data_IF_650565865413
#
_entry.id   IF_650565865413
#
_cell.length_a   1.000
_cell.length_b   1.000
_cell.length_c   1.000
_cell.angle_alpha   90.00
_cell.angle_beta   90.00
_cell.angle_gamma   90.00
#
_symmetry.space_group_name_H-M   'P 1'
#
loop_
_entity.id
_entity.type
_entity.pdbx_description
1 polymer ?
#
# COMPACT_ATOMS: atom_id res chain seq x y z
N UNK A 1 -16.20 -44.53 3.89
CA UNK A 1 -16.43 -44.24 5.44
C UNK A 1 -15.84 -44.29 6.23
N UNK A 2 -14.59 -45.17 6.13
CA UNK A 2 -13.41 -45.58 7.32
C UNK A 2 -12.50 -44.35 7.40
N UNK A 3 -12.60 -43.48 7.08
CA UNK A 3 -11.61 -42.02 6.69
C UNK A 3 -11.76 -41.42 7.69
N UNK A 4 -13.07 -40.70 8.06
CA UNK A 4 -13.54 -39.80 8.70
C UNK A 4 -13.94 -40.25 10.08
N UNK A 5 -13.50 -41.29 10.98
CA UNK A 5 -13.19 -42.06 11.93
C UNK A 5 -12.01 -41.54 12.67
N UNK A 6 -10.81 -41.61 11.87
CA UNK A 6 -9.77 -41.49 12.46
C UNK A 6 -8.99 -39.92 12.97
N UNK A 7 -9.98 -38.82 11.81
CA UNK A 7 -9.18 -37.25 12.37
C UNK A 7 -10.00 -36.70 13.41
N UNK A 8 -11.20 -37.53 14.42
CA UNK A 8 -11.88 -37.21 15.17
C UNK A 8 -11.33 -37.95 16.38
N UNK A 9 -10.85 -38.97 16.11
CA UNK A 9 -10.30 -39.40 17.02
C UNK A 9 -8.67 -38.91 17.96
N UNK A 10 -8.12 -38.25 16.78
CA UNK A 10 -7.04 -37.45 17.36
C UNK A 10 -7.69 -36.27 17.93
N UNK A 11 -8.67 -35.59 17.38
CA UNK A 11 -8.92 -34.32 18.61
C UNK A 11 -9.00 -34.49 20.12
N UNK A 12 -10.44 -35.62 19.96
CA UNK A 12 -10.31 -35.78 21.33
C UNK A 12 -9.47 -36.41 22.33
N UNK A 13 -7.71 -36.77 21.73
CA UNK A 13 -7.20 -37.23 22.68
C UNK A 13 -6.36 -36.10 23.42
N UNK A 14 -6.38 -34.69 22.00
CA UNK A 14 -5.78 -33.83 22.97
C UNK A 14 -6.75 -32.78 24.17
N UNK A 15 -8.24 -33.38 24.13
CA UNK A 15 -8.94 -32.99 25.11
C UNK A 15 -8.99 -33.36 26.79
N UNK A 16 -8.19 -35.01 27.00
CA UNK A 16 -8.55 -35.33 27.94
C UNK A 16 -7.64 -35.56 28.79
N UNK A 17 -6.05 -34.83 28.69
CA UNK A 17 -5.24 -34.88 30.09
C UNK A 17 -5.35 -33.09 31.08
N UNK A 18 -6.56 -33.11 31.70
CA UNK A 18 -6.27 -31.81 31.98
C UNK A 18 -5.64 -31.70 33.88
N UNK A 19 -5.16 -33.09 34.17
CA UNK A 19 -4.27 -33.13 35.72
C UNK A 19 -3.18 -32.88 35.35
N UNK A 20 -1.88 -32.90 34.53
CA UNK A 20 -0.59 -32.93 34.28
C UNK A 20 -0.06 -31.58 33.60
N UNK A 21 -0.97 -31.01 33.12
CA UNK A 21 -1.05 -29.41 32.48
C UNK A 21 -1.18 -28.26 33.55
N UNK A 22 -1.75 -28.30 34.57
CA UNK A 22 -2.05 -27.09 35.66
C UNK A 22 -0.53 -27.20 36.73
N UNK A 23 0.37 -28.54 36.31
CA UNK A 23 1.49 -28.05 37.05
C UNK A 23 2.58 -27.56 36.28
N UNK A 24 2.64 -27.32 34.72
CA UNK A 24 3.67 -27.15 33.81
C UNK A 24 3.37 -25.30 33.71
N UNK A 25 2.53 -24.85 34.43
CA UNK A 25 1.79 -23.50 33.74
C UNK A 25 2.85 -22.57 34.62
N UNK A 26 3.42 -23.15 35.15
CA UNK A 26 4.64 -21.79 36.83
C UNK A 26 5.99 -22.07 35.49
N UNK A 27 6.10 -22.71 34.92
CA UNK A 27 6.95 -22.14 34.05
C UNK A 27 6.37 -21.04 32.64
N UNK A 28 6.19 -19.47 33.00
CA UNK A 28 5.58 -19.09 32.21
C UNK A 28 6.92 -18.63 31.44
N UNK A 29 6.66 -19.37 29.72
CA UNK A 29 7.55 -18.78 28.89
C UNK A 29 7.46 -17.28 28.91
N UNK A 30 7.97 -16.51 29.32
CA UNK A 30 8.70 -15.56 29.03
C UNK A 30 9.15 -15.48 27.65
N UNK A 31 8.47 -15.09 26.41
CA UNK A 31 8.57 -14.79 25.71
C UNK A 31 9.09 -13.10 25.74
N UNK A 32 10.06 -12.89 26.44
CA UNK A 32 10.90 -11.78 25.91
C UNK A 32 10.90 -11.39 24.82
N UNK A 33 9.81 -10.57 23.98
CA UNK A 33 10.08 -9.81 22.90
C UNK A 33 11.05 -8.47 24.01
N UNK A 34 12.23 -9.04 23.78
CA UNK A 34 13.63 -7.46 24.05
C UNK A 34 12.74 -6.97 22.56
N UNK A 35 12.26 -5.77 22.88
CA UNK A 35 12.38 -5.20 21.73
C UNK A 35 13.73 -4.51 23.03
N UNK A 36 14.92 -4.92 22.27
CA UNK A 36 16.07 -4.14 22.44
C UNK A 36 15.72 -2.61 21.82
N UNK A 37 14.87 -1.62 22.68
CA UNK A 37 15.21 0.06 22.37
C UNK A 37 17.06 -0.04 22.73
N UNK A 38 17.42 -0.44 21.45
CA UNK A 38 18.91 0.01 20.81
C UNK A 38 18.49 1.12 20.64
N UNK A 39 18.87 2.36 21.19
CA UNK A 39 18.93 3.82 20.94
C UNK A 39 19.96 3.88 19.80
N UNK A 40 18.99 3.38 18.32
CA UNK A 40 19.77 4.07 17.49
C UNK A 40 19.79 5.46 17.21
N UNK A 41 21.20 5.73 17.28
CA UNK A 41 21.47 6.83 16.82
C UNK A 41 21.51 6.72 15.25
N UNK A 42 19.54 7.30 15.03
CA UNK A 42 19.33 6.96 13.65
C UNK A 42 20.29 7.89 12.68
N UNK A 43 21.02 7.29 11.74
CA UNK A 43 21.00 8.12 10.92
C UNK A 43 20.34 8.16 10.27
N UNK A 44 19.04 9.37 10.24
CA UNK A 44 17.58 9.42 9.89
C UNK A 44 18.45 10.39 8.81
N UNK A 45 18.52 9.40 7.54
CA UNK A 45 18.48 10.41 6.21
C UNK A 45 16.71 10.76 6.83
N UNK A 46 16.22 11.55 7.58
CA UNK A 46 14.66 11.88 7.43
C UNK A 46 14.55 12.96 6.32
N UNK A 47 14.05 11.35 5.21
CA UNK A 47 13.10 12.03 4.07
C UNK A 47 12.02 12.11 5.02
N UNK A 48 12.04 14.01 4.80
CA UNK A 48 11.28 14.70 5.53
C UNK A 48 10.18 14.03 5.79
N UNK A 49 9.90 13.86 7.04
CA UNK A 49 8.99 14.29 7.93
C UNK A 49 8.71 15.66 7.85
N UNK A 50 7.95 16.11 6.99
CA UNK A 50 7.28 17.49 7.22
C UNK A 50 6.76 17.07 8.48
N UNK A 51 7.29 17.83 9.86
CA UNK A 51 6.93 18.18 11.03
C UNK A 51 5.33 17.67 11.25
N UNK A 52 4.56 17.10 11.78
CA UNK A 52 2.90 16.56 11.94
C UNK A 52 2.37 17.89 12.76
N UNK A 53 3.09 18.96 12.03
CA UNK A 53 2.19 20.17 12.10
C UNK A 53 1.10 20.52 11.63
N UNK A 54 0.54 19.65 10.91
CA UNK A 54 -0.70 19.37 10.51
C UNK A 54 -1.80 18.78 10.97
N UNK A 55 -2.77 19.05 12.21
CA UNK A 55 -3.34 18.04 12.95
C UNK A 55 -4.29 17.37 11.64
N UNK A 56 -3.89 17.45 10.38
CA UNK A 56 -4.32 16.98 9.00
C UNK A 56 -3.47 15.13 9.10
N UNK A 57 -2.43 15.22 9.63
CA UNK A 57 -2.01 13.76 9.47
C UNK A 57 -2.01 13.19 10.55
N UNK A 58 -2.01 11.28 10.36
CA UNK A 58 -2.08 10.49 11.42
C UNK A 58 -1.00 9.65 10.85
N UNK A 59 0.10 9.55 11.55
CA UNK A 59 1.35 8.51 11.21
C UNK A 59 1.08 7.72 12.53
N UNK A 60 0.92 6.46 11.76
CA UNK A 60 1.10 5.22 12.37
C UNK A 60 1.97 3.99 11.83
N UNK A 61 2.46 3.23 12.79
CA UNK A 61 2.65 2.21 12.92
C UNK A 61 2.49 1.02 11.87
N UNK A 62 3.78 0.42 11.91
CA UNK A 62 2.97 -1.23 11.35
C UNK A 62 2.10 -2.28 12.24
N UNK A 63 2.98 -1.64 13.72
CA UNK A 63 1.90 -2.37 14.71
C UNK A 63 0.98 -2.08 15.52
N UNK A 64 0.65 -0.67 14.99
CA UNK A 64 -0.46 -0.24 15.60
C UNK A 64 -1.27 -0.74 14.74
N UNK A 65 -1.68 -0.80 13.15
CA UNK A 65 -2.41 -1.05 12.06
C UNK A 65 -2.56 -2.60 12.25
N UNK A 66 -1.79 -3.39 12.44
CA UNK A 66 -2.40 -4.73 12.78
C UNK A 66 -2.68 -4.81 13.87
N UNK A 67 -2.72 -4.41 14.79
CA UNK A 67 -3.51 -4.33 16.41
C UNK A 67 -5.02 -3.75 16.34
N UNK A 68 -5.10 -2.96 15.35
CA UNK A 68 -6.61 -2.60 14.98
C UNK A 68 -7.58 -3.75 15.31
N UNK A 69 -8.73 -3.73 15.91
CA UNK A 69 -9.65 -4.19 16.12
C UNK A 69 -10.81 -4.58 14.65
N UNK A 70 -10.57 -5.90 14.26
CA UNK A 70 -11.31 -5.95 12.94
C UNK A 70 -10.50 -5.67 11.64
N UNK A 71 -9.67 -5.29 11.85
CA UNK A 71 -8.93 -4.87 10.21
C UNK A 71 -7.73 -6.19 9.95
N UNK A 72 -8.06 -7.18 10.57
CA UNK A 72 -7.46 -8.05 10.46
C UNK A 72 -6.01 -8.10 9.79
N UNK A 73 -4.90 -7.00 9.89
CA UNK A 73 -3.75 -6.76 9.46
C UNK A 73 -3.78 -5.82 8.06
N UNK A 74 -4.81 -5.93 7.55
CA UNK A 74 -5.16 -4.83 6.45
C UNK A 74 -5.25 -3.67 6.55
N UNK A 75 -4.06 -3.09 5.93
CA UNK A 75 -3.98 -1.21 5.87
C UNK A 75 -4.95 -0.42 5.92
N UNK A 76 -5.96 -0.54 4.80
CA UNK A 76 -7.09 0.53 4.19
C UNK A 76 -7.87 0.04 5.16
N UNK A 77 -8.38 -1.05 5.71
CA UNK A 77 -9.06 -1.45 7.00
C UNK A 77 -8.73 -0.56 7.67
N UNK A 78 -7.86 -0.65 8.49
CA UNK A 78 -7.50 -0.34 9.59
C UNK A 78 -7.35 1.10 9.08
N UNK A 79 -6.86 1.79 8.28
CA UNK A 79 -7.34 3.40 8.34
C UNK A 79 -8.59 3.71 8.02
N UNK A 80 -9.94 2.82 7.84
CA UNK A 80 -10.85 3.41 7.70
C UNK A 80 -11.32 3.48 9.01
N UNK A 81 -10.83 3.20 10.04
CA UNK A 81 -11.08 3.46 11.27
C UNK A 81 -10.55 4.73 12.19
N UNK A 82 -9.99 5.64 10.95
CA UNK A 82 -9.46 6.81 11.59
C UNK A 82 -10.61 8.06 11.15
N UNK A 83 -10.18 9.00 11.96
CA UNK A 83 -11.21 10.48 11.85
C UNK A 83 -11.55 11.10 10.62
N UNK A 84 -11.95 11.30 9.32
CA UNK A 84 -12.31 11.48 8.68
C UNK A 84 -12.52 10.48 7.38
N UNK A 85 -11.93 9.07 7.85
CA UNK A 85 -12.31 8.44 6.76
C UNK A 85 -13.78 7.52 6.90
N UNK A 86 -14.20 6.88 5.60
CA UNK A 86 -15.39 6.35 5.52
C UNK A 86 -15.70 5.10 5.06
N UNK A 87 -16.20 4.41 5.35
CA UNK A 87 -16.68 2.92 4.46
C UNK A 87 -18.16 2.62 3.42
N UNK A 88 -17.80 2.58 2.49
CA UNK A 88 -19.23 2.32 1.72
C UNK A 88 -19.28 0.85 1.41
N UNK A 89 -20.43 0.58 1.97
CA UNK A 89 -20.86 -0.48 1.79
C UNK A 89 -19.71 -1.40 2.35
N UNK A 90 -19.61 -2.83 1.81
CA UNK A 90 -18.79 -3.97 1.65
C UNK A 90 -17.27 -3.62 0.37
N UNK A 91 -17.10 -2.70 0.02
CA UNK A 91 -16.50 -2.19 -0.72
C UNK A 91 -14.66 -2.33 -0.40
N UNK A 92 -14.62 -2.42 1.28
CA UNK A 92 -13.26 -2.72 1.31
C UNK A 92 -12.27 -0.85 0.94
N UNK A 93 -13.04 -0.39 -0.33
CA UNK A 93 -11.66 0.41 0.45
C UNK A 93 -11.66 2.10 0.74
N UNK A 94 -10.42 2.88 0.82
CA UNK A 94 -10.48 4.26 1.76
C UNK A 94 -11.36 5.33 0.90
N UNK A 95 -12.20 5.68 1.63
CA UNK A 95 -12.85 7.06 1.26
C UNK A 95 -12.62 8.02 2.61
N UNK A 96 -12.00 9.60 2.25
CA UNK A 96 -11.53 10.43 3.16
C UNK A 96 -12.16 11.18 2.61
N UNK A 97 -13.21 12.48 3.40
CA UNK A 97 -13.58 13.30 3.47
C UNK A 97 -15.23 13.64 2.70
N UNK A 98 -15.88 11.91 1.99
CA UNK A 98 -16.68 12.29 1.32
C UNK A 98 -16.19 12.17 -0.53
N UNK A 99 -14.76 12.10 -0.59
CA UNK A 99 -14.27 11.46 -2.06
C UNK A 99 -14.16 10.27 -1.78
N UNK A 100 -14.39 9.37 -2.80
CA UNK A 100 -14.29 8.12 -3.68
C UNK A 100 -12.86 7.59 -3.36
N UNK A 101 -12.60 6.44 -3.44
CA UNK A 101 -11.28 5.62 -3.26
C UNK A 101 -10.37 6.34 -3.92
N UNK A 102 -9.95 6.57 -5.52
CA UNK A 102 -9.52 6.88 -6.58
C UNK A 102 -9.00 8.32 -6.52
N UNK A 103 -9.68 9.23 -5.70
CA UNK A 103 -9.43 9.97 -5.11
C UNK A 103 -8.24 10.47 -4.07
N UNK A 104 -8.01 9.43 -3.19
CA UNK A 104 -6.79 9.39 -2.47
C UNK A 104 -5.40 8.75 -3.06
N UNK A 105 -4.87 9.52 -3.20
CA UNK A 105 -3.37 8.85 -4.22
C UNK A 105 -2.57 8.26 -2.93
N UNK A 106 -1.76 6.95 -3.41
CA UNK A 106 -1.15 6.24 -2.41
C UNK A 106 0.33 6.32 -3.51
N UNK A 107 1.11 6.79 -2.14
CA UNK A 107 3.12 6.33 -2.86
C UNK A 107 3.46 5.47 -1.81
N UNK A 108 4.39 4.81 -2.72
CA UNK A 108 5.05 4.16 -2.07
C UNK A 108 6.93 4.78 -2.32
N UNK A 109 7.51 5.57 -1.53
CA UNK A 109 8.79 5.67 -1.35
C UNK A 109 8.80 7.05 -2.05
N UNK A 110 7.62 7.56 -1.74
CA UNK A 110 6.83 9.05 -2.94
C UNK A 110 7.15 8.98 -4.37
N UNK A 111 6.99 7.61 -5.03
CA UNK A 111 6.96 7.41 -6.18
C UNK A 111 4.84 6.77 -6.25
N UNK A 112 4.23 6.82 -7.16
CA UNK A 112 2.77 7.12 -7.14
C UNK A 112 2.78 5.13 -7.40
N UNK A 113 1.26 5.03 -7.03
CA UNK A 113 0.78 3.08 -6.62
C UNK A 113 -0.73 3.33 -7.85
N UNK A 114 -0.36 2.92 -8.67
CA UNK A 114 -1.41 2.96 -9.57
C UNK A 114 -2.85 2.32 -9.53
N UNK A 115 -2.45 1.04 -8.61
CA UNK A 115 -3.76 0.54 -8.01
C UNK A 115 -3.10 0.06 -6.99
N UNK A 116 -3.98 0.29 -5.88
CA UNK A 116 -3.53 -0.22 -3.98
C UNK A 116 -4.00 -1.20 -4.00
N UNK A 117 -5.27 -1.25 -4.36
CA UNK A 117 -5.98 -2.64 -3.57
C UNK A 117 -5.87 -4.26 -4.69
N UNK A 118 -6.52 -5.11 -3.95
CA UNK A 118 -7.11 -5.90 -4.44
C UNK A 118 -8.43 -6.31 -5.06
N UNK A 119 -8.47 -6.84 -6.38
CA UNK A 119 -10.04 -7.24 -6.63
C UNK A 119 -11.19 -7.59 -5.96
N UNK A 120 -12.24 -6.69 -5.93
CA UNK A 120 -13.43 -6.87 -5.18
C UNK A 120 -14.37 -7.89 -6.17
N UNK A 121 -15.05 -8.73 -4.95
CA UNK A 121 -15.99 -9.96 -5.96
C UNK A 121 -17.27 -9.80 -4.43
N UNK A 122 -18.53 -10.85 -5.34
CA UNK A 122 -19.61 -11.03 -4.20
C UNK A 122 -19.14 -11.22 -2.96
N UNK A 123 -19.37 -10.16 -1.75
CA UNK A 123 -19.21 -10.68 -0.23
C UNK A 123 -17.27 -10.80 -0.27
N UNK A 124 -17.08 -10.50 -0.89
CA UNK A 124 -15.40 -10.58 -1.02
C UNK A 124 -14.53 -9.04 -1.12
N UNK A 125 -14.60 -8.23 -0.01
CA UNK A 125 -14.37 -6.65 0.10
C UNK A 125 -12.72 -6.77 -0.60
N UNK A 126 -12.61 -5.33 -1.27
CA UNK A 126 -10.99 -5.30 -1.65
C UNK A 126 -10.29 -4.93 -0.48
N UNK A 127 -9.33 -5.12 -0.19
CA UNK A 127 -7.88 -5.53 0.51
C UNK A 127 -6.58 -4.64 0.30
N UNK A 128 -6.11 -4.07 0.97
CA UNK A 128 -4.54 -3.59 0.54
C UNK A 128 -3.92 -5.24 -0.44
N UNK A 129 -3.30 -4.57 -1.10
CA UNK A 129 -2.03 -5.65 -2.07
C UNK A 129 -0.89 -5.95 -1.18
N UNK A 130 -0.68 -4.23 -0.30
CA UNK A 130 0.45 -4.36 0.36
C UNK A 130 0.66 -5.15 1.56
N UNK A 131 1.82 -5.47 1.82
CA UNK A 131 1.89 -5.94 3.42
C UNK A 131 2.54 -5.02 4.14
N UNK A 132 1.60 -4.52 5.18
CA UNK A 132 2.18 -3.67 6.31
C UNK A 132 3.57 -4.04 6.77
N UNK A 133 4.05 -5.25 6.95
CA UNK A 133 5.10 -5.23 7.60
C UNK A 133 6.24 -4.72 6.38
N UNK A 134 6.17 -4.36 5.21
CA UNK A 134 7.51 -4.06 4.66
C UNK A 134 7.72 -2.53 4.38
N UNK A 135 6.87 -1.52 5.13
CA UNK A 135 6.95 -0.59 5.80
C UNK A 135 7.12 -0.20 6.95
N UNK A 136 8.17 1.14 7.38
CA UNK A 136 8.34 1.71 8.51
C UNK A 136 7.57 2.81 8.91
N UNK A 137 6.57 3.36 7.98
CA UNK A 137 5.97 4.39 8.02
C UNK A 137 4.77 4.47 7.40
N UNK A 138 3.81 4.98 8.07
CA UNK A 138 2.29 4.97 7.13
C UNK A 138 1.85 5.88 7.30
N UNK A 139 1.64 7.05 6.91
CA UNK A 139 1.34 8.62 6.85
C UNK A 139 0.14 8.90 6.02
N UNK A 140 -1.43 9.46 6.82
CA UNK A 140 -2.53 9.44 5.89
C UNK A 140 -2.34 11.15 6.33
N UNK A 141 -2.35 11.56 5.14
CA UNK A 141 -3.14 13.24 5.09
C UNK A 141 -3.95 13.39 4.25
N UNK A 142 -5.29 13.68 5.35
CA UNK A 142 -6.09 14.34 5.27
C UNK A 142 -6.78 15.00 4.31
N UNK A 143 -6.15 16.27 3.96
CA UNK A 143 -5.87 17.56 3.11
C UNK A 143 -4.85 17.97 3.42
N UNK A 144 -4.31 18.99 2.55
CA UNK A 144 -3.34 20.14 2.91
C UNK A 144 -2.11 19.20 2.71
N UNK A 145 -1.76 18.03 1.61
CA UNK A 145 -0.87 17.55 1.12
C UNK A 145 0.50 18.50 0.63
N UNK A 146 1.53 18.06 0.35
CA UNK A 146 2.83 18.49 -0.05
C UNK A 146 2.08 19.22 -1.75
N UNK A 147 2.42 19.93 -2.19
CA UNK A 147 2.67 20.68 -3.64
C UNK A 147 3.55 19.21 -4.79
N UNK A 148 4.10 18.02 -3.80
CA UNK A 148 4.80 17.41 -4.66
C UNK A 148 3.82 16.29 -4.86
N UNK A 149 2.52 16.24 -4.60
CA UNK A 149 1.68 15.02 -4.91
C UNK A 149 0.77 15.85 -5.55
N UNK A 150 0.37 15.30 -6.54
CA UNK A 150 -0.77 15.85 -7.84
C UNK A 150 -2.08 14.87 -7.34
N UNK A 151 -2.80 15.05 -8.31
CA UNK A 151 -3.83 14.44 -8.42
C UNK A 151 -4.81 13.86 -6.89
N UNK A 152 -4.08 14.60 -6.00
CA UNK A 152 -5.09 13.65 -4.72
C UNK A 152 -6.27 15.40 -4.54
N UNK A 153 -7.24 14.65 -4.76
CA UNK A 153 -8.82 15.50 -4.29
C UNK A 153 -8.80 14.91 -3.31
N UNK A 154 -8.88 13.88 -2.57
CA UNK A 154 -9.83 13.82 -1.09
C UNK A 154 -8.33 13.63 -0.12
N UNK A 155 -7.05 12.40 -0.41
CA UNK A 155 -6.34 12.42 0.48
C UNK A 155 -4.76 12.05 -0.04
N UNK A 156 -3.96 11.86 0.70
CA UNK A 156 -3.11 11.16 0.15
C UNK A 156 -2.14 10.24 1.03
N UNK A 157 -1.52 9.29 0.86
CA UNK A 157 -1.34 7.86 1.67
C UNK A 157 0.30 7.62 0.92
N UNK A 158 1.04 8.39 1.84
CA UNK A 158 2.49 7.97 2.02
C UNK A 158 3.10 6.67 2.38
N UNK A 159 3.29 5.96 1.81
CA UNK A 159 4.04 4.72 2.78
C UNK A 159 5.19 4.49 2.62
N UNK A 160 6.09 4.56 3.47
CA UNK A 160 7.61 4.43 3.63
C UNK A 160 7.91 2.92 4.07
N UNK A 161 8.66 2.13 2.79
CA UNK A 161 9.39 1.28 3.17
C UNK A 161 10.43 1.05 4.10
N UNK A 162 10.57 -0.15 4.98
CA UNK A 162 11.33 -0.38 6.09
C UNK A 162 12.65 0.48 5.43
N UNK A 163 13.54 1.05 6.54
CA UNK A 163 14.99 1.50 6.47
C UNK A 163 15.83 0.13 7.00
N UNK A 164 16.97 0.50 6.54
CA UNK A 164 17.98 -0.81 7.25
C UNK A 164 17.27 -1.48 8.41
N UNK A 165 17.41 -2.42 7.50
CA UNK A 165 17.52 -3.77 8.93
C UNK A 165 18.97 -4.29 9.59
N UNK A 166 19.26 -4.09 10.93
CA UNK A 166 20.26 -4.48 11.47
C UNK A 166 20.61 -6.43 11.63
N UNK A 167 19.39 -6.94 11.42
CA UNK A 167 18.85 -7.71 11.78
C UNK A 167 18.24 -8.76 10.84
N UNK A 168 18.88 -9.87 10.62
CA UNK A 168 18.21 -11.02 9.63
C UNK A 168 17.10 -11.65 10.96
N UNK A 169 15.72 -11.30 9.58
CA UNK A 169 14.50 -11.89 10.63
C UNK A 169 13.94 -12.83 9.54
N UNK A 170 13.05 -13.80 9.89
CA UNK A 170 12.40 -14.99 9.25
C UNK A 170 10.84 -15.17 10.16
N UNK A 171 10.15 -15.24 9.20
CA UNK A 171 8.43 -15.16 9.58
C UNK A 171 7.92 -16.07 8.87
N UNK A 172 6.93 -16.84 9.38
CA UNK A 172 5.99 -18.08 8.52
C UNK A 172 4.45 -17.34 9.28
N UNK A 173 3.42 -17.61 8.73
CA UNK A 173 1.93 -17.62 9.02
C UNK A 173 1.35 -18.61 8.49
N UNK A 174 0.17 -19.17 8.74
CA UNK A 174 -0.78 -19.75 8.53
C UNK A 174 -2.36 -19.46 8.95
N UNK A 175 -3.28 -19.72 8.21
CA UNK A 175 -4.24 -19.61 8.83
C UNK A 175 -5.14 -20.49 8.09
N UNK A 176 -6.40 -20.60 8.22
CA UNK A 176 -7.67 -21.44 6.99
C UNK A 176 -7.96 -20.91 6.03
N UNK A 177 -7.43 -19.71 5.60
CA UNK A 177 -7.55 -19.03 4.82
C UNK A 177 -6.68 -19.14 3.72
N UNK A 178 -5.01 -19.05 4.09
CA UNK A 178 -3.69 -18.97 3.54
C UNK A 178 -2.43 -19.47 4.17
N UNK A 179 -1.53 -19.02 3.60
CA UNK A 179 -0.64 -19.45 4.30
C UNK A 179 0.79 -18.40 3.56
N UNK A 180 1.30 -17.53 4.52
CA UNK A 180 2.99 -16.78 3.53
C UNK A 180 3.49 -17.03 4.83
N UNK A 181 4.96 -16.18 4.62
CA UNK A 181 6.41 -16.36 4.85
C UNK A 181 6.94 -15.27 4.49
N UNK A 182 7.96 -14.53 5.20
CA UNK A 182 9.15 -13.74 4.67
C UNK A 182 10.12 -13.85 5.49
N UNK A 183 11.23 -12.71 4.81
CA UNK A 183 12.43 -12.33 5.62
C UNK A 183 13.05 -10.97 4.95
N UNK A 184 14.23 -11.08 6.07
CA UNK A 184 15.07 -10.21 5.97
C UNK A 184 17.03 -10.70 5.74
N UNK A 185 17.59 -10.92 5.09
CA UNK A 185 18.63 -10.81 4.68
C UNK A 185 19.64 -9.58 4.71
N UNK A 186 20.52 -9.30 6.14
CA UNK A 186 21.25 -7.85 5.89
C UNK A 186 22.55 -8.22 5.72
N UNK A 187 23.01 -7.41 4.97
CA UNK A 187 24.59 -7.55 4.70
C UNK A 187 25.52 -5.99 5.03
N UNK A 188 26.69 -5.81 4.79
CA UNK A 188 27.43 -4.89 5.15
C UNK A 188 26.25 -3.52 4.82
N UNK A 189 25.98 -3.19 3.70
CA UNK A 189 25.92 -1.59 3.19
C UNK A 189 24.61 -1.78 2.71
N UNK A 190 23.67 -2.82 3.53
CA UNK A 190 22.42 -3.07 2.38
C UNK A 190 21.50 -4.13 3.24
N UNK A 191 19.96 -4.56 3.04
CA UNK A 191 19.34 -5.26 3.65
C UNK A 191 18.68 -6.27 1.91
N UNK A 192 18.19 -7.19 2.41
CA UNK A 192 16.72 -7.82 1.68
C UNK A 192 16.07 -7.98 1.95
N UNK A 193 14.91 -7.88 1.61
CA UNK A 193 13.63 -8.15 2.44
C UNK A 193 12.70 -9.15 1.14
N UNK A 194 11.94 -10.20 1.71
CA UNK A 194 11.16 -10.77 0.61
C UNK A 194 9.87 -11.07 1.62
N UNK A 195 8.65 -11.01 0.85
CA UNK A 195 7.20 -11.54 1.78
C UNK A 195 6.34 -12.42 0.80
N UNK A 196 5.86 -13.51 1.32
CA UNK A 196 5.11 -14.29 0.30
C UNK A 196 3.90 -14.79 1.00
N UNK A 197 2.56 -14.78 -0.03
CA UNK A 197 1.78 -14.78 0.45
C UNK A 197 0.79 -15.69 -0.26
N UNK A 198 0.05 -16.58 0.16
CA UNK A 198 -0.87 -17.32 -0.62
C UNK A 198 -2.19 -17.61 -0.32
N UNK A 199 -3.48 -17.16 -0.74
CA UNK A 199 -4.85 -17.46 -0.03
C UNK A 199 -5.53 -18.27 -0.55
N UNK A 200 -6.73 -18.88 -0.23
CA UNK A 200 -7.33 -20.20 -0.86
C UNK A 200 -8.71 -19.69 -0.07
N UNK A 201 -9.75 -19.47 -0.45
CA UNK A 201 -10.80 -19.55 0.36
C UNK A 201 -11.25 -21.03 0.64
N UNK A 202 -11.31 -21.68 -0.68
CA UNK A 202 -11.63 -23.37 -0.07
C UNK A 202 -11.94 -24.31 0.88
N UNK A 203 -10.44 -24.06 1.70
CA UNK A 203 -10.53 -24.56 2.63
C UNK A 203 -11.69 -23.69 3.96
N UNK A 204 -11.78 -22.59 4.06
CA UNK A 204 -12.58 -21.98 4.77
C UNK A 204 -14.34 -22.11 4.22
N UNK A 205 -14.30 -22.11 2.59
CA UNK A 205 -15.55 -22.87 2.47
C UNK A 205 -15.92 -23.93 2.97
N UNK A 206 -15.18 -24.84 2.73
CA UNK A 206 -15.74 -26.27 3.23
C UNK A 206 -15.76 -26.80 4.28
N UNK A 207 -15.51 -25.63 5.90
CA UNK A 207 -15.56 -25.96 7.00
C UNK A 207 -17.00 -25.15 6.90
N UNK A 208 -17.10 -23.69 6.12
CA UNK A 208 -18.28 -22.69 6.90
C UNK A 208 -19.10 -22.83 5.46
N UNK A 209 -19.86 -23.95 4.87
CA UNK A 209 -20.50 -24.33 3.73
C UNK A 209 -21.75 -23.34 3.85
N UNK A 210 -21.97 -22.69 2.83
CA UNK A 210 -23.25 -22.08 2.60
C UNK A 210 -23.01 -20.48 2.98
N UNK A 211 -21.81 -20.09 3.13
CA UNK A 211 -21.85 -18.79 2.86
C UNK A 211 -21.73 -17.58 1.66
N UNK A 212 -20.54 -18.69 0.67
CA UNK A 212 -20.34 -17.99 -0.68
C UNK A 212 -20.89 -19.31 -1.98
N UNK A 213 -21.19 -19.18 -2.91
CA UNK A 213 -21.46 -20.06 -4.14
C UNK A 213 -20.44 -19.72 -4.89
N UNK A 214 -19.18 -20.15 -4.50
CA UNK A 214 -17.89 -20.40 -5.46
C UNK A 214 -18.08 -21.89 -6.78
N UNK A 215 -17.64 -21.15 -7.88
CA UNK A 215 -17.85 -22.52 -8.63
C UNK A 215 -15.97 -22.95 -9.01
N UNK A 216 -15.09 -21.56 -8.61
CA UNK A 216 -13.98 -21.66 -8.04
C UNK A 216 -13.45 -20.70 -7.13
N UNK A 217 -13.31 -21.48 -6.16
CA UNK A 217 -12.27 -20.86 -4.47
C UNK A 217 -11.73 -19.57 -4.99
N UNK A 218 -11.79 -18.27 -4.04
CA UNK A 218 -11.09 -17.18 -4.50
C UNK A 218 -9.54 -17.96 -4.25
N UNK A 219 -8.84 -17.49 -4.73
CA UNK A 219 -7.27 -17.38 -5.28
C UNK A 219 -6.89 -16.32 -5.16
N UNK A 220 -5.39 -16.27 -3.84
CA UNK A 220 -4.64 -14.87 -4.61
C UNK A 220 -3.15 -15.55 -4.29
N UNK A 221 -2.43 -15.02 -4.92
CA UNK A 221 -0.98 -15.17 -5.19
C UNK A 221 -0.36 -13.20 -4.59
N UNK A 222 0.43 -13.35 -3.48
CA UNK A 222 0.84 -12.00 -3.26
C UNK A 222 2.77 -12.11 -3.11
N UNK A 223 3.56 -11.40 -4.31
CA UNK A 223 4.67 -11.65 -3.70
C UNK A 223 5.33 -9.92 -3.38
N UNK A 224 6.21 -9.76 -2.62
CA UNK A 224 7.13 -8.59 -2.62
C UNK A 224 8.39 -8.53 -2.27
N UNK A 225 9.31 -7.63 -2.72
CA UNK A 225 10.39 -7.81 -2.06
C UNK A 225 11.60 -6.54 -2.43
N UNK A 226 12.04 -6.14 -1.29
CA UNK A 226 12.59 -4.70 -1.39
C UNK A 226 14.37 -5.27 -1.02
N UNK A 227 14.40 -4.16 -2.02
CA UNK A 227 16.35 -4.40 -1.74
C UNK A 227 16.56 -3.02 -1.23
N UNK A 228 17.90 -2.58 -0.26
CA UNK A 228 17.83 -1.64 -0.17
C UNK A 228 19.47 -1.53 0.22
N UNK A 229 20.02 -0.38 -0.55
CA UNK A 229 21.67 -0.12 -0.37
C UNK A 229 21.95 1.26 0.18
N UNK A 230 23.08 0.83 0.99
CA UNK A 230 23.53 2.34 1.23
C UNK A 230 25.30 2.15 1.64
N UNK A 231 25.35 2.89 0.28
CA UNK A 231 26.90 2.83 0.21
C UNK A 231 28.09 3.71 1.53
N UNK A 232 27.43 4.68 1.39
CA UNK A 232 27.71 5.67 2.61
C UNK A 232 26.55 6.32 3.02
N UNK A 233 27.09 6.67 4.56
CA UNK A 233 25.93 8.10 5.42
C UNK A 233 25.18 9.08 4.40
N UNK A 234 25.45 9.13 3.46
CA UNK A 234 24.54 10.25 2.51
C UNK A 234 23.47 9.68 1.52
N UNK A 235 23.81 8.82 1.21
CA UNK A 235 23.37 7.82 -0.21
C UNK A 235 22.33 6.90 -0.15
N UNK A 236 21.16 6.74 -0.09
CA UNK A 236 20.15 5.55 -0.15
C UNK A 236 20.05 4.73 -1.47
N UNK A 237 19.77 3.95 -1.80
CA UNK A 237 19.21 3.46 -2.89
C UNK A 237 18.48 2.25 -2.56
N UNK A 238 16.91 2.22 -3.30
CA UNK A 238 16.01 1.72 -2.75
C UNK A 238 15.02 1.20 -3.81
N UNK A 239 15.30 -0.29 -4.00
CA UNK A 239 13.68 -0.73 -5.14
C UNK A 239 13.30 -1.84 -4.41
N UNK A 240 12.16 -1.39 -4.79
CA UNK A 240 10.88 -2.48 -3.95
C UNK A 240 9.93 -2.87 -5.12
N UNK A 241 9.55 -3.92 -5.41
CA UNK A 241 8.44 -4.53 -6.30
C UNK A 241 7.42 -5.40 -5.58
N UNK A 242 6.47 -5.34 -6.40
CA UNK A 242 5.40 -5.83 -5.90
C UNK A 242 4.79 -7.00 -7.06
N UNK A 243 4.07 -8.00 -7.12
CA UNK A 243 3.56 -8.76 -7.54
C UNK A 243 1.89 -9.71 -7.48
N UNK A 244 1.01 -9.18 -7.68
CA UNK A 244 -0.17 -9.98 -7.08
C UNK A 244 -1.20 -10.43 -7.97
N UNK A 245 -1.43 -11.82 -7.97
CA UNK A 245 -2.49 -12.14 -8.89
C UNK A 245 -3.60 -13.20 -8.04
N UNK A 246 -4.81 -12.57 -8.57
CA UNK A 246 -6.48 -12.63 -8.09
C UNK A 246 -6.97 -13.81 -8.97
N UNK A 247 -7.53 -15.22 -8.42
CA UNK A 247 -8.52 -15.80 -9.76
C UNK A 247 -9.59 -16.18 -8.78
N UNK A 248 -10.54 -16.59 -8.94
CA UNK A 248 -12.14 -16.76 -8.37
C UNK A 248 -13.29 -16.58 -9.72
N UNK A 249 -14.26 -17.52 -9.42
CA UNK A 249 -15.13 -17.20 -10.05
C UNK A 249 -16.82 -18.29 -9.37
N UNK A 250 -17.56 -17.32 -9.42
CA UNK A 250 -19.14 -17.74 -8.60
C UNK A 250 -20.03 -17.65 -9.46
N UNK A 251 -21.33 -18.70 -8.87
CA UNK A 251 -22.60 -18.67 -9.35
C UNK A 251 -23.09 -17.24 -9.44
N UNK A 252 -23.99 -16.16 -10.21
CA UNK A 252 -24.33 -15.46 -9.91
C UNK A 252 -26.19 -15.47 -10.31
N UNK A 253 -27.14 -15.05 -10.18
CA UNK A 253 -28.68 -15.08 -10.29
C UNK A 253 -29.11 -16.33 -9.92
N UNK A 254 -30.44 -16.41 -10.57
CA UNK A 254 -31.45 -17.60 -10.30
C UNK A 254 -30.84 -18.85 -11.44
N UNK A 255 -30.43 -18.08 -12.60
CA UNK A 255 -30.02 -18.76 -13.39
C UNK A 255 -28.91 -19.39 -13.36
N UNK A 256 -27.77 -19.30 -12.44
CA UNK A 256 -26.46 -19.75 -11.94
C UNK A 256 -25.56 -19.87 -12.61
N UNK A 257 -25.63 -18.16 -13.44
CA UNK A 257 -24.22 -17.94 -14.39
C UNK A 257 -23.21 -17.47 -13.52
N UNK A 258 -22.11 -18.22 -14.12
CA UNK A 258 -20.61 -18.26 -13.93
C UNK A 258 -20.50 -16.94 -14.46
N UNK A 259 -19.66 -16.27 -13.06
CA UNK A 259 -19.20 -14.90 -13.14
C UNK A 259 -17.70 -15.42 -12.71
N UNK A 260 -16.73 -15.05 -13.34
CA UNK A 260 -15.52 -15.64 -13.18
C UNK A 260 -14.33 -14.01 -13.37
N UNK A 261 -13.59 -13.86 -12.20
CA UNK A 261 -12.56 -12.90 -12.65
C UNK A 261 -11.05 -13.22 -11.90
N UNK A 262 -10.11 -12.39 -12.77
CA UNK A 262 -8.36 -12.90 -13.27
C UNK A 262 -8.15 -11.42 -12.98
N UNK A 263 -7.43 -11.23 -12.23
CA UNK A 263 -6.41 -9.79 -11.94
C UNK A 263 -4.47 -10.50 -12.22
N UNK A 264 -4.03 -9.79 -12.88
CA UNK A 264 -3.00 -9.55 -12.50
C UNK A 264 -2.11 -8.10 -12.07
N UNK A 265 -1.60 -8.14 -11.30
CA UNK A 265 -0.47 -6.71 -11.19
C UNK A 265 0.37 -6.64 -10.09
N UNK A 266 1.21 -5.58 -11.15
CA UNK A 266 2.71 -5.32 -10.68
C UNK A 266 3.11 -4.00 -10.70
N UNK A 267 3.88 -4.16 -9.51
CA UNK A 267 4.59 -2.64 -9.06
C UNK A 267 5.87 -2.52 -9.27
N UNK A 268 6.87 -2.12 -9.53
CA UNK A 268 8.15 -2.22 -9.62
C UNK A 268 8.29 -0.21 -8.77
N UNK A 269 9.61 0.24 -8.07
CA UNK A 269 9.85 1.11 -8.13
C UNK A 269 11.47 1.07 -8.03
N UNK A 270 12.32 2.31 -8.08
CA UNK A 270 13.50 2.72 -7.59
C UNK A 270 13.73 3.72 -7.57
N UNK A 271 14.41 4.33 -6.37
CA UNK A 271 14.50 5.71 -5.77
C UNK A 271 15.54 5.73 -5.00
N UNK A 272 16.56 6.96 -5.09
CA UNK A 272 17.83 7.04 -4.96
C UNK A 272 17.43 8.33 -4.46
N UNK A 273 18.14 8.91 -3.01
CA UNK A 273 18.07 9.76 -2.16
C UNK A 273 19.80 10.26 -2.15
N UNK A 274 20.46 11.03 -2.31
CA UNK A 274 21.90 11.65 -1.51
C UNK A 274 21.72 12.73 -1.26
N UNK A 275 22.30 13.43 -0.07
CA UNK A 275 22.81 14.58 0.37
C UNK A 275 24.02 14.60 0.27
N UNK A 276 24.37 15.98 -0.76
CA UNK A 276 25.61 16.67 -0.67
C UNK A 276 25.85 18.03 0.06
N UNK A 277 27.03 18.43 -0.04
CA UNK A 277 27.67 19.85 1.16
C UNK A 277 27.06 20.78 0.59
N UNK A 278 26.76 21.72 1.58
CA UNK A 278 25.88 22.66 2.10
C UNK A 278 24.69 22.26 2.00
N UNK A 279 24.12 21.05 2.37
CA UNK A 279 22.38 20.67 2.90
C UNK A 279 21.49 20.66 1.53
N UNK A 280 22.44 20.29 0.53
CA UNK A 280 21.84 19.96 -0.74
C UNK A 280 20.86 18.31 -0.61
N UNK A 281 19.56 18.11 -0.78
CA UNK A 281 19.44 16.94 -0.91
C UNK A 281 18.79 16.58 -2.28
N UNK A 282 19.08 15.44 -2.99
CA UNK A 282 18.47 14.96 -4.15
C UNK A 282 17.78 13.87 -3.81
N UNK A 283 16.87 13.87 -4.61
CA UNK A 283 15.73 12.44 -5.10
C UNK A 283 15.62 12.41 -6.66
N UNK A 284 15.30 10.99 -6.84
CA UNK A 284 15.18 10.31 -8.16
C UNK A 284 14.68 9.75 -8.04
N UNK A 285 13.57 9.29 -8.84
CA UNK A 285 13.19 8.07 -8.65
C UNK A 285 12.23 7.77 -10.09
N UNK A 286 11.69 6.09 -10.28
CA UNK A 286 11.23 5.72 -11.64
C UNK A 286 10.27 4.82 -10.73
N UNK A 287 8.77 4.95 -11.49
CA UNK A 287 8.22 3.62 -11.16
C UNK A 287 7.24 2.97 -11.77
N UNK A 288 7.09 1.70 -12.01
CA UNK A 288 6.38 1.15 -13.52
C UNK A 288 5.22 0.06 -12.74
N UNK A 289 4.13 0.47 -12.55
CA UNK A 289 2.74 -0.04 -12.49
C UNK A 289 2.24 -0.37 -13.76
N UNK A 290 1.50 -2.17 -13.63
CA UNK A 290 0.53 -2.87 -14.56
C UNK A 290 -0.35 -3.36 -13.39
N UNK A 291 -1.32 -3.18 -14.49
CA UNK A 291 -2.37 -3.94 -14.03
C UNK A 291 -3.85 -4.15 -15.21
N UNK A 292 -4.13 -6.07 -15.11
CA UNK A 292 -5.08 -6.35 -15.84
C UNK A 292 -5.81 -7.19 -14.96
N UNK A 293 -7.12 -6.65 -15.64
CA UNK A 293 -8.22 -7.24 -15.42
C UNK A 293 -9.25 -8.00 -16.07
N UNK A 294 -9.79 -9.34 -16.01
CA UNK A 294 -10.18 -10.02 -17.15
C UNK A 294 -11.74 -10.59 -16.08
N UNK A 295 -12.72 -10.16 -16.47
CA UNK A 295 -14.12 -10.78 -16.25
C UNK A 295 -14.70 -11.15 -17.34
N UNK A 296 -15.08 -12.37 -17.00
CA UNK A 296 -15.90 -13.48 -17.70
C UNK A 296 -17.36 -13.47 -16.91
N UNK A 297 -18.35 -13.31 -17.75
CA UNK A 297 -19.89 -13.60 -17.72
C UNK A 297 -20.09 -11.90 -17.06
N UNK A 298 -19.81 -10.99 -17.34
CA UNK A 298 -19.51 -9.86 -16.78
C UNK A 298 -21.14 -9.61 -16.86
N UNK A 299 -21.77 -9.09 -18.04
CA UNK A 299 -23.84 -9.42 -18.00
C UNK A 299 -24.77 -10.29 -18.77
N UNK A 300 -24.05 -11.59 -19.43
CA UNK A 300 -24.37 -12.46 -19.90
C UNK A 300 -23.56 -13.65 -19.72
N UNK A 301 -23.91 -14.83 -19.90
CA UNK A 301 -23.07 -16.08 -20.41
C UNK A 301 -22.22 -15.81 -21.74
N UNK A 302 -21.04 -15.51 -21.25
CA UNK A 302 -20.01 -15.55 -22.82
C UNK A 302 -19.71 -14.12 -23.11
N UNK A 303 -20.14 -13.20 -22.12
CA UNK A 303 -19.83 -11.44 -22.13
C UNK A 303 -18.55 -11.74 -21.44
N UNK A 304 -17.72 -10.74 -22.11
CA UNK A 304 -16.12 -10.42 -21.55
C UNK A 304 -15.87 -9.55 -21.98
N UNK A 305 -15.14 -8.58 -20.46
CA UNK A 305 -14.52 -7.34 -20.11
C UNK A 305 -12.76 -7.66 -19.93
N UNK A 306 -12.05 -7.19 -21.01
CA UNK A 306 -10.39 -6.63 -20.51
C UNK A 306 -10.98 -5.04 -19.96
N UNK A 307 -9.85 -4.92 -18.71
CA UNK A 307 -9.33 -3.57 -18.20
C UNK A 307 -7.61 -3.62 -18.06
N UNK A 308 -7.21 -2.98 -18.87
CA UNK A 308 -5.78 -2.91 -18.73
C UNK A 308 -5.45 -1.35 -18.44
N UNK A 309 -3.91 -1.41 -17.36
CA UNK A 309 -3.76 -0.19 -17.13
C UNK A 309 -2.33 0.10 -16.67
N UNK A 310 -1.64 0.53 -17.50
CA UNK A 310 -0.10 0.93 -17.12
C UNK A 310 0.17 2.38 -16.89
N UNK A 311 1.05 2.81 -15.98
CA UNK A 311 1.81 3.63 -15.54
C UNK A 311 3.52 4.06 -15.64
N UNK A 312 4.13 4.57 -16.26
CA UNK A 312 5.67 4.75 -16.03
C UNK A 312 5.47 6.62 -15.04
N UNK A 313 5.96 6.49 -13.82
CA UNK A 313 5.89 7.47 -13.05
C UNK A 313 7.31 7.68 -12.69
N UNK A 314 7.83 9.12 -13.39
CA UNK A 314 9.11 9.33 -13.21
C UNK A 314 9.09 10.51 -12.24
N UNK A 315 10.14 10.85 -11.66
CA UNK A 315 10.67 12.11 -10.74
C UNK A 315 11.92 12.26 -10.45
N UNK A 316 11.45 13.34 -9.82
CA UNK A 316 12.78 14.13 -9.54
C UNK A 316 12.78 15.35 -8.63
N UNK A 317 13.29 15.19 -7.36
CA UNK A 317 13.51 16.83 -6.87
C UNK A 317 14.68 17.00 -6.16
N UNK A 318 14.86 18.51 -5.29
CA UNK A 318 15.72 18.97 -4.61
C UNK A 318 15.48 19.54 -3.77
N UNK A 319 15.88 19.65 -2.23
CA UNK A 319 15.70 20.32 -1.49
C UNK A 319 16.80 21.04 -0.55
N UNK A 320 16.88 22.21 -0.69
CA UNK A 320 17.93 22.94 0.46
C UNK A 320 17.50 23.33 1.39
N UNK A 321 18.05 23.02 2.97
CA UNK A 321 18.01 24.66 3.94
C UNK A 321 18.75 25.41 4.20
N UNK A 322 18.61 26.45 3.67
CA UNK A 322 19.51 27.82 3.37
C UNK A 322 20.01 28.38 5.31
N UNK A 323 18.76 28.67 5.86
CA UNK A 323 18.89 28.30 7.21
C UNK A 323 18.07 28.20 8.09
N UNK A 324 18.25 28.05 9.23
CA UNK A 324 17.32 27.19 10.37
C UNK A 324 15.97 27.74 10.07
N UNK A 325 15.53 29.28 9.02
CA UNK A 325 14.61 29.43 9.10
C UNK A 325 13.67 29.73 7.39
N UNK A 326 14.40 29.38 6.55
CA UNK A 326 14.74 29.27 5.55
C UNK A 326 14.64 27.58 4.63
N UNK A 327 13.81 27.27 4.08
CA UNK A 327 14.14 26.11 3.58
C UNK A 327 13.09 26.33 1.71
N UNK A 328 13.93 25.70 0.93
CA UNK A 328 13.20 25.60 -0.19
C UNK A 328 13.47 24.00 -1.20
N UNK A 329 11.94 23.65 -1.61
CA UNK A 329 11.53 22.84 -2.39
C UNK A 329 11.50 22.73 -3.39
N UNK A 330 12.04 22.12 -4.61
CA UNK A 330 11.63 21.98 -5.98
C UNK A 330 11.80 20.67 -6.16
N UNK A 331 11.06 20.49 -7.78
CA UNK A 331 11.01 18.94 -8.39
C UNK A 331 9.82 19.19 -9.82
N UNK A 332 10.09 18.09 -10.40
CA UNK A 332 9.26 18.10 -11.79
C UNK A 332 9.01 16.23 -11.54
N UNK A 333 7.56 15.96 -12.01
CA UNK A 333 7.60 14.16 -12.27
C UNK A 333 6.48 14.47 -13.43
N UNK A 334 6.84 13.54 -14.17
CA UNK A 334 5.69 12.78 -15.58
C UNK A 334 5.20 11.58 -14.85
N UNK A 335 3.70 11.65 -15.43
CA UNK A 335 2.87 9.83 -15.07
C UNK A 335 2.33 9.53 -17.04
N UNK A 336 3.03 8.77 -17.53
CA UNK A 336 2.72 8.07 -18.91
C UNK A 336 1.94 6.91 -18.82
N UNK A 337 0.79 7.83 -19.22
CA UNK A 337 -0.27 6.28 -18.90
C UNK A 337 -0.65 5.48 -19.95
N UNK A 338 -0.78 4.59 -19.63
CA UNK A 338 -1.75 3.66 -21.03
C UNK A 338 -3.24 2.87 -20.39
N UNK A 339 -4.48 3.63 -21.12
CA UNK A 339 -5.61 2.59 -20.16
C UNK A 339 -6.31 1.85 -21.80
N UNK A 340 -6.33 0.70 -21.60
CA UNK A 340 -7.13 -0.54 -22.49
C UNK A 340 -8.30 -0.82 -22.12
N UNK A 341 -9.62 -0.69 -22.52
CA UNK A 341 -10.57 -1.35 -22.05
C UNK A 341 -11.37 -2.39 -23.61
N UNK A 342 -11.75 -3.52 -23.24
CA UNK A 342 -12.21 -4.12 -24.08
C UNK A 342 -13.36 -4.71 -23.77
N UNK A 343 -14.61 -4.56 -24.22
CA UNK A 343 -15.83 -4.91 -24.03
C UNK A 343 -16.24 -5.85 -24.90
N UNK A 344 -16.38 -6.96 -24.55
CA UNK A 344 -17.02 -8.35 -25.52
C UNK A 344 -18.50 -8.82 -25.54
N UNK A 345 -19.49 -8.18 -25.53
CA UNK A 345 -20.49 -8.32 -25.40
C UNK A 345 -21.64 -9.33 -26.71
N UNK A 346 -22.55 -10.22 -26.36
CA UNK A 346 -23.33 -10.85 -27.01
C UNK A 346 -23.63 -9.76 -28.60
N UNK A 347 -23.38 -8.45 -28.62
CA UNK A 347 -23.99 -7.69 -29.45
C UNK A 347 -23.17 -6.82 -29.95
N UNK A 348 -21.72 -6.47 -29.16
CA UNK A 348 -20.83 -5.34 -29.33
C UNK A 348 -19.72 -6.06 -28.82
N UNK A 349 -18.88 -5.54 -29.71
CA UNK A 349 -17.49 -5.48 -29.74
C UNK A 349 -16.74 -4.17 -29.72
N UNK A 350 -16.39 -3.74 -28.61
CA UNK A 350 -15.95 -2.46 -28.13
C UNK A 350 -14.53 -2.36 -27.39
N UNK A 351 -13.81 -1.51 -28.16
CA UNK A 351 -11.93 -1.50 -28.12
C UNK A 351 -11.97 0.21 -27.70
N UNK A 352 -11.64 0.29 -26.50
CA UNK A 352 -11.30 1.92 -25.91
C UNK A 352 -9.55 1.78 -25.70
N UNK A 353 -9.18 2.88 -26.16
CA UNK A 353 -7.63 2.63 -25.86
C UNK A 353 -7.59 4.70 -25.05
N UNK A 354 -6.48 5.05 -24.24
CA UNK A 354 -6.24 6.31 -24.16
C UNK A 354 -4.73 6.08 -23.56
N UNK A 355 -3.73 7.19 -24.10
CA UNK A 355 -2.57 7.40 -23.16
C UNK A 355 -2.47 8.79 -23.10
N UNK A 356 -3.28 9.40 -21.99
CA UNK A 356 -2.62 10.36 -21.26
C UNK A 356 -1.26 10.89 -20.74
N UNK A 357 -0.83 12.03 -20.87
CA UNK A 357 0.75 11.95 -20.05
C UNK A 357 0.61 13.23 -19.14
N UNK A 358 0.78 13.24 -18.07
CA UNK A 358 0.55 14.38 -16.95
C UNK A 358 2.18 14.80 -17.05
N UNK A 359 2.29 16.10 -17.50
CA UNK A 359 4.02 16.66 -16.40
C UNK A 359 3.89 17.25 -15.62
N UNK A 360 4.42 17.51 -14.73
CA UNK A 360 4.09 18.51 -13.15
C UNK A 360 5.84 18.90 -13.08
N UNK A 361 5.69 20.22 -12.64
CA UNK A 361 6.72 21.07 -11.81
C UNK A 361 6.12 21.51 -10.73
N UNK A 362 6.58 21.55 -9.86
CA UNK A 362 6.63 22.10 -8.25
C UNK A 362 7.36 22.89 -7.73
N UNK A 363 7.27 23.59 -6.51
CA UNK A 363 7.92 24.43 -6.05
C UNK A 363 7.36 24.39 -4.73
N UNK A 364 7.91 24.73 -3.37
CA UNK A 364 7.54 24.90 -2.71
C UNK A 364 9.13 26.01 -1.32
N UNK A 365 8.09 27.17 -0.63
CA UNK A 365 9.11 28.33 -0.21
C UNK A 365 8.80 27.68 0.85
N UNK A 366 9.16 27.26 2.62
CA UNK A 366 8.89 27.07 3.95
C UNK A 366 10.48 28.29 4.34
N UNK A 367 8.84 29.53 5.49
CA UNK A 367 9.64 30.37 6.21
C UNK A 367 9.13 30.17 7.70
N UNK A 368 9.95 29.80 8.43
CA UNK A 368 10.06 29.72 9.55
C UNK A 368 10.15 31.42 10.90
N UNK A 369 9.02 32.39 10.57
CA UNK A 369 9.63 33.79 11.09
C UNK A 369 9.99 33.84 12.63
N UNK A 370 9.20 33.09 13.37
CA UNK A 370 9.20 32.13 14.88
C UNK A 370 9.50 30.81 14.86
N UNK A 371 9.73 30.12 16.20
CA UNK A 371 10.07 28.99 16.05
C UNK A 371 8.31 28.02 16.59
N UNK A 372 7.11 29.10 16.44
CA UNK A 372 5.68 28.52 16.80
C UNK A 372 5.43 28.88 15.07
N UNK A 373 6.02 29.94 14.07
CA UNK A 373 5.28 30.07 13.43
C UNK A 373 5.81 29.58 11.66
N UNK A 374 4.89 28.74 11.41
CA UNK A 374 5.84 28.18 9.94
C UNK A 374 4.36 28.86 8.92
N UNK A 375 5.10 29.33 7.67
CA UNK A 375 4.76 30.30 6.61
C UNK A 375 4.85 28.96 5.63
N UNK A 376 4.21 28.82 4.27
CA UNK A 376 4.72 27.92 2.80
C UNK A 376 3.56 28.77 2.23
N UNK A 377 4.55 28.86 1.29
CA UNK A 377 3.85 29.11 0.05
C UNK A 377 4.58 28.02 -0.72
N UNK A 378 3.43 27.96 -1.47
CA UNK A 378 3.78 26.42 -2.67
C UNK A 378 3.23 26.91 -4.26
N UNK A 379 3.44 26.09 -5.09
CA UNK A 379 2.95 26.24 -7.02
C UNK A 379 3.04 25.03 -6.89
N UNK A 380 2.20 24.72 -8.09
CA UNK A 380 2.34 23.48 -8.59
C UNK A 380 1.41 23.61 -10.25
N UNK A 381 2.53 23.60 -11.02
CA UNK A 381 1.95 23.72 -12.77
C UNK A 381 1.89 22.21 -13.38
N UNK A 382 0.91 21.87 -13.98
CA UNK A 382 0.46 20.35 -14.52
C UNK A 382 0.04 20.87 -16.57
N UNK A 383 0.53 19.83 -16.53
CA UNK A 383 0.61 19.66 -18.61
C UNK A 383 0.20 18.61 -18.80
N UNK A 384 -1.35 18.29 -19.38
CA UNK A 384 -2.12 17.43 -19.51
C UNK A 384 -2.20 16.73 -21.29
N UNK A 385 -1.25 15.85 -21.63
CA UNK A 385 -1.13 16.15 -23.05
C UNK A 385 -2.36 14.24 -23.17
N UNK A 386 -3.48 14.42 -24.21
CA UNK A 386 -3.73 15.16 -25.49
C UNK A 386 -4.44 16.28 -25.27
N UNK A 387 -4.60 16.62 -23.82
CA UNK A 387 -5.50 17.62 -24.16
C UNK A 387 -5.17 18.86 -23.86
N UNK A 388 -4.09 19.11 -24.53
CA UNK A 388 -2.90 20.03 -23.70
C UNK A 388 -3.34 21.51 -23.21
N UNK A 389 -3.83 20.96 -22.33
CA UNK A 389 -4.64 22.02 -20.96
C UNK A 389 -3.40 22.00 -19.75
N UNK A 390 -3.00 22.89 -19.64
CA UNK A 390 -2.25 23.69 -18.17
C UNK A 390 -3.18 24.12 -17.34
N UNK A 391 -3.10 23.82 -16.08
CA UNK A 391 -3.42 23.80 -14.76
C UNK A 391 -2.32 24.56 -13.77
N UNK A 392 -2.92 25.75 -12.87
CA UNK A 392 -2.21 26.68 -11.70
C UNK A 392 -2.33 26.04 -10.46
N UNK A 393 -1.43 25.91 -9.80
CA UNK A 393 -1.74 25.19 -8.81
C UNK A 393 -1.38 26.38 -7.37
N UNK A 394 -1.58 27.53 -7.09
CA UNK A 394 -1.23 28.21 -5.72
C UNK A 394 -1.48 27.91 -4.60
N UNK A 395 -0.57 27.80 -3.19
CA UNK A 395 -1.26 27.56 -2.39
C UNK A 395 -0.66 28.77 -1.38
N UNK A 396 -0.96 28.74 -0.09
CA UNK A 396 -0.43 29.50 0.83
C UNK A 396 -1.09 28.55 2.28
N UNK A 397 0.07 28.38 2.94
CA UNK A 397 -0.31 27.97 4.01
C UNK A 397 0.48 28.74 5.60
N UNK A 398 -0.48 29.11 6.23
CA UNK A 398 0.35 29.36 7.74
C UNK A 398 -0.32 28.49 9.23
N UNK A 399 0.86 27.94 9.49
CA UNK A 399 0.57 27.17 10.96
C UNK A 399 1.04 28.32 12.12
N UNK A 400 0.40 28.19 13.06
CA UNK A 400 0.88 28.84 14.51
C UNK A 400 0.99 27.58 15.29
N UNK A 401 1.71 27.08 16.22
CA UNK A 401 1.77 26.65 17.44
C UNK A 401 1.95 27.01 18.51
N UNK A 402 0.61 26.95 19.02
CA UNK A 402 0.47 27.29 20.35
C UNK A 402 0.75 26.63 21.71
N UNK A 403 2.11 26.74 22.05
CA UNK A 403 2.87 25.85 23.30
C UNK A 403 1.81 25.77 24.67
#
# INVERSE_FOLDING_TARGET
MKRRILFLALGSWLLVQPSAAQKAVTDTVHLKFSIDSVGLEEVVVKGHRTPAANSRWSDLSPVELVTVGGANGDLYKALQTLPGTQVQGESGELLVRGGSSYETQTYIDGMHVLNPYTSTGINTPARSRYSTFMFSGINLASGGASQEYGEALSAVLPLETKDYSKVNKIGVNASVVGVGGGGTRTFDKGSLSVDLNYQNLGLYDNIYSGRRDFEKPYRMFSGATQFRYTPDDATVLKIYAQYDRTDFSTYEGSDRRIFGLGEDNVYINVTFRRRTSGDWNWFAGAAYSFYEQKIAGAAAAGDDWLERQQELHLKAKVFKRFSPFFRLDMGAESFIRHYENHYQLSAIDDRNRMSPTVSAGFFSATYYPLEQLKAELSFRTEYTSPSWKMNFSPRLAVNYYWG
#
